data_IF_130669439343
#
_entry.id   IF_130669439343
#
_cell.length_a   1.000
_cell.length_b   1.000
_cell.length_c   1.000
_cell.angle_alpha   90.00
_cell.angle_beta   90.00
_cell.angle_gamma   90.00
#
_symmetry.space_group_name_H-M   'P 1'
#
loop_
_entity.id
_entity.type
_entity.pdbx_description
1 polymer ?
#
# COMPACT_ATOMS: atom_id res chain seq x y z
N UNK A 1 -12.70 12.75 1.36
CA UNK A 1 -11.74 13.00 0.13
C UNK A 1 -11.12 11.00 0.37
N UNK A 2 -10.61 10.56 -0.29
CA UNK A 2 -10.35 9.23 -0.34
C UNK A 2 -8.48 9.72 -0.60
N UNK A 3 -7.78 9.30 -0.24
CA UNK A 3 -6.53 9.28 -0.94
C UNK A 3 -5.77 7.57 -1.40
N UNK A 4 -5.88 7.39 -2.24
CA UNK A 4 -4.95 6.40 -2.58
C UNK A 4 -3.73 6.55 -3.42
N UNK A 5 -3.01 5.51 -2.60
CA UNK A 5 -1.14 5.57 -3.49
C UNK A 5 -0.98 4.07 -3.91
N UNK A 6 -0.29 4.18 -5.36
CA UNK A 6 -0.48 3.01 -5.95
C UNK A 6 -1.69 2.86 -7.00
N UNK A 7 -2.09 4.06 -7.10
CA UNK A 7 -3.60 3.97 -7.59
C UNK A 7 -3.40 3.40 -9.46
N UNK A 8 -2.26 3.35 -9.91
CA UNK A 8 -1.83 3.78 -10.94
C UNK A 8 -1.47 2.10 -11.25
N UNK A 9 -1.13 0.63 -10.46
CA UNK A 9 -0.95 -0.30 -10.19
C UNK A 9 -2.22 -1.11 -10.44
N UNK A 10 -1.90 -2.94 -10.66
CA UNK A 10 -3.47 -3.65 -10.91
C UNK A 10 -4.42 -3.25 -9.68
N UNK A 11 -4.08 -3.87 -8.63
CA UNK A 11 -5.41 -3.19 -7.57
C UNK A 11 -5.51 -2.32 -7.35
N UNK A 12 -5.02 -1.07 -7.49
CA UNK A 12 -4.99 0.23 -7.03
C UNK A 12 -6.04 0.49 -8.23
N UNK A 13 -5.68 0.31 -9.48
CA UNK A 13 -6.87 1.73 -10.35
C UNK A 13 -8.52 0.53 -10.50
N UNK A 14 -8.13 -1.01 -10.11
CA UNK A 14 -9.44 -1.40 -9.62
C UNK A 14 -10.08 -0.55 -8.68
N UNK A 15 -9.40 -0.81 -7.36
CA UNK A 15 -10.57 -0.19 -6.36
C UNK A 15 -10.66 1.52 -6.80
N UNK A 16 -9.76 2.25 -7.25
CA UNK A 16 -10.43 3.58 -7.98
C UNK A 16 -11.39 3.96 -8.69
N UNK A 17 -11.66 2.57 -9.65
CA UNK A 17 -13.02 2.33 -10.25
C UNK A 17 -13.94 1.79 -9.38
N UNK A 18 -14.01 1.48 -8.40
CA UNK A 18 -14.89 0.76 -7.36
C UNK A 18 -15.14 2.02 -6.80
N UNK A 19 -14.23 3.05 -6.41
CA UNK A 19 -15.18 4.18 -5.27
C UNK A 19 -15.58 5.17 -6.18
N UNK A 20 -15.09 5.50 -7.52
CA UNK A 20 -15.87 6.43 -8.40
C UNK A 20 -17.33 6.11 -8.17
N UNK A 21 -17.11 4.54 -8.67
CA UNK A 21 -18.57 3.73 -9.02
C UNK A 21 -19.78 3.82 -7.69
N UNK A 22 -19.20 3.53 -6.82
CA UNK A 22 -20.08 4.38 -5.11
C UNK A 22 -20.30 6.04 -5.23
N UNK A 23 -19.43 6.72 -6.00
CA UNK A 23 -20.06 8.20 -5.92
C UNK A 23 -18.19 8.80 -4.89
N UNK A 24 -17.80 7.77 -4.47
CA UNK A 24 -16.78 8.65 -3.74
C UNK A 24 -15.88 9.33 -4.32
N UNK A 25 -15.30 10.56 -3.41
CA UNK A 25 -13.94 11.65 -3.81
C UNK A 25 -12.68 11.39 -3.71
N UNK A 26 -12.05 10.86 -5.14
CA UNK A 26 -10.52 10.18 -4.91
C UNK A 26 -9.99 11.12 -5.35
N UNK A 27 -8.85 10.46 -5.01
CA UNK A 27 -7.32 11.71 -5.10
C UNK A 27 -6.15 10.64 -5.32
N UNK A 28 -5.74 10.13 -6.33
CA UNK A 28 -4.57 9.55 -6.32
C UNK A 28 -3.15 10.50 -6.55
N UNK A 29 -2.42 9.65 -5.44
CA UNK A 29 -1.09 9.97 -5.72
C UNK A 29 -0.01 9.45 -6.56
N UNK A 30 0.10 10.15 -7.28
CA UNK A 30 0.79 9.45 -8.50
C UNK A 30 3.05 10.05 -8.89
N UNK A 31 3.78 9.06 -9.07
CA UNK A 31 5.04 10.22 -8.87
C UNK A 31 4.98 11.02 -10.35
N UNK A 32 6.11 11.49 -10.30
CA UNK A 32 6.30 12.39 -11.73
C UNK A 32 6.63 11.79 -12.62
N UNK A 33 5.66 11.92 -13.99
CA UNK A 33 6.15 10.70 -14.72
C UNK A 33 5.44 9.52 -15.13
N UNK A 34 4.70 9.00 -13.79
CA UNK A 34 4.22 7.98 -13.75
C UNK A 34 3.37 7.75 -14.85
N UNK A 35 3.17 6.42 -15.57
CA UNK A 35 2.05 6.24 -16.22
C UNK A 35 1.08 5.52 -15.86
N UNK A 36 -0.02 6.50 -15.89
CA UNK A 36 -1.52 6.69 -15.73
C UNK A 36 -2.39 6.20 -16.42
N UNK A 37 -2.03 5.38 -17.48
CA UNK A 37 -3.09 5.24 -18.62
C UNK A 37 -4.04 4.14 -18.49
N UNK A 38 -3.87 3.38 -16.97
CA UNK A 38 -4.67 2.52 -16.69
C UNK A 38 -5.79 2.80 -15.79
N UNK A 39 -5.86 4.76 -15.55
CA UNK A 39 -7.07 5.80 -14.12
C UNK A 39 -7.37 6.43 -16.01
N UNK A 40 -6.91 5.85 -17.35
CA UNK A 40 -7.65 7.38 -18.56
C UNK A 40 -9.39 7.04 -18.58
N UNK A 41 -9.79 8.31 -18.62
CA UNK A 41 -10.86 7.87 -18.65
C UNK A 41 -11.90 8.44 -17.14
N UNK A 42 -11.07 7.93 -16.11
CA UNK A 42 -11.67 8.51 -14.82
C UNK A 42 -12.07 9.70 -14.34
N UNK A 43 -12.74 10.47 -13.76
CA UNK A 43 -13.23 11.61 -12.86
C UNK A 43 -12.35 11.19 -11.71
N UNK A 44 -10.80 11.85 -11.36
CA UNK A 44 -10.62 11.56 -10.17
C UNK A 44 -9.38 12.98 -9.89
N UNK A 45 -8.82 13.13 -8.56
CA UNK A 45 -7.96 14.25 -8.69
C UNK A 45 -6.42 13.43 -8.89
N UNK A 46 -5.89 14.32 -9.58
CA UNK A 46 -4.39 13.64 -9.11
C UNK A 46 -3.53 14.53 -8.81
N UNK A 47 -2.47 13.98 -7.39
CA UNK A 47 -1.47 14.98 -6.78
C UNK A 47 -0.24 13.92 -7.14
N UNK A 48 0.62 15.25 -7.63
CA UNK A 48 2.27 14.39 -8.19
C UNK A 48 3.02 14.37 -6.73
N UNK A 49 3.38 13.25 -6.49
CA UNK A 49 4.53 13.19 -5.40
C UNK A 49 4.82 11.66 -4.92
N UNK A 50 5.74 11.72 -4.22
CA UNK A 50 6.71 10.63 -3.75
C UNK A 50 6.80 10.53 -1.82
N UNK A 51 6.38 8.73 -1.54
CA UNK A 51 5.78 8.23 -0.81
C UNK A 51 7.10 8.42 0.22
N UNK A 52 8.13 8.72 -0.34
CA UNK A 52 9.57 9.00 0.32
C UNK A 52 9.74 10.10 0.66
N UNK A 53 8.74 11.09 0.28
CA UNK A 53 8.60 12.79 0.84
C UNK A 53 7.93 12.80 1.59
N UNK A 54 7.98 13.21 3.31
CA UNK A 54 6.89 13.72 3.92
C UNK A 54 6.14 15.17 3.25
N UNK A 55 6.70 15.53 3.02
CA UNK A 55 6.17 16.68 2.67
C UNK A 55 5.21 16.85 1.62
N UNK A 56 5.47 16.14 0.80
CA UNK A 56 4.60 16.20 -0.32
C UNK A 56 3.43 15.20 -0.21
N UNK A 57 3.56 14.04 1.09
CA UNK A 57 2.66 13.04 1.47
C UNK A 57 1.65 14.26 2.35
N UNK A 58 2.08 14.79 3.38
CA UNK A 58 1.23 15.84 3.84
C UNK A 58 0.32 16.75 2.70
N UNK A 59 0.82 17.06 1.75
CA UNK A 59 0.26 18.00 0.96
C UNK A 59 -0.89 17.13 0.17
N UNK A 60 -0.65 16.13 0.09
CA UNK A 60 -1.04 15.07 -0.52
C UNK A 60 -2.40 14.88 0.19
N UNK A 61 -2.34 15.01 1.66
CA UNK A 61 -3.04 14.63 2.69
C UNK A 61 -4.29 15.71 3.08
N UNK A 62 -3.71 16.77 2.32
CA UNK A 62 -5.13 17.86 2.64
C UNK A 62 -6.12 17.44 2.25
N UNK A 63 -7.27 17.65 3.25
CA UNK A 63 -8.22 17.23 3.64
C UNK A 63 -9.13 15.81 3.27
N UNK A 64 -7.91 14.56 3.14
CA UNK A 64 -8.13 13.34 3.20
C UNK A 64 -8.55 12.67 4.70
N UNK A 65 -9.73 11.81 4.55
CA UNK A 65 -10.24 11.18 5.78
C UNK A 65 -9.97 9.71 5.78
N UNK A 66 -9.82 9.57 4.66
CA UNK A 66 -9.35 7.51 4.38
C UNK A 66 -8.17 7.53 3.09
N UNK A 67 -6.90 6.78 3.94
CA UNK A 67 -6.09 6.56 2.59
C UNK A 67 -6.07 4.94 2.22
N UNK A 68 -6.27 4.82 1.30
CA UNK A 68 -5.42 2.93 1.01
C UNK A 68 -3.87 3.51 0.26
N UNK A 69 -3.25 2.90 1.17
CA UNK A 69 -1.80 2.42 0.69
C UNK A 69 -1.42 1.35 0.31
N UNK A 70 -1.46 1.50 -1.23
CA UNK A 70 -1.25 0.46 -1.83
C UNK A 70 0.30 0.45 -2.71
N UNK A 71 0.76 1.43 -2.80
CA UNK A 71 2.02 2.09 -3.06
C UNK A 71 3.07 0.55 -2.49
N UNK A 72 3.44 -0.30 -3.60
CA UNK A 72 4.54 -0.88 -2.76
C UNK A 72 5.88 -1.02 -4.59
N UNK A 73 6.80 -1.65 -4.13
CA UNK A 73 7.70 -2.30 -5.22
C UNK A 73 7.32 -3.90 -5.24
N UNK A 74 7.47 -4.82 -6.24
CA UNK A 74 7.58 -6.10 -6.27
C UNK A 74 9.03 -6.19 -7.00
N UNK A 75 9.64 -6.84 -6.36
CA UNK A 75 10.90 -7.33 -7.57
C UNK A 75 11.08 -9.07 -6.71
N UNK A 76 11.15 -9.90 -7.68
CA UNK A 76 11.87 -11.30 -7.71
C UNK A 76 13.21 -11.28 -7.24
N UNK A 77 13.98 -10.47 -7.39
CA UNK A 77 15.38 -10.23 -7.55
C UNK A 77 15.99 -9.82 -6.51
N UNK A 78 16.88 -10.09 -5.49
CA UNK A 78 17.26 -9.76 -4.45
C UNK A 78 18.11 -8.73 -4.11
N UNK A 79 18.57 -8.17 -5.79
CA UNK A 79 19.48 -7.12 -6.25
C UNK A 79 18.69 -5.58 -6.05
N UNK A 80 17.17 -5.64 -5.74
CA UNK A 80 16.83 -4.64 -5.63
C UNK A 80 16.05 -4.32 -4.24
N UNK A 81 17.12 -5.20 -3.55
CA UNK A 81 16.21 -5.57 -1.71
C UNK A 81 16.39 -3.56 -0.93
N UNK A 82 17.24 -2.95 -0.89
CA UNK A 82 17.27 -1.86 -0.45
C UNK A 82 16.49 -0.76 -1.10
N UNK A 83 16.23 -0.72 -2.39
CA UNK A 83 15.23 0.26 -3.18
C UNK A 83 14.19 -0.45 -2.23
N UNK A 84 13.62 -1.85 -2.36
CA UNK A 84 12.05 -2.84 -1.61
C UNK A 84 12.45 -2.08 -0.67
N UNK A 85 13.35 -2.37 0.19
CA UNK A 85 13.08 -1.76 2.19
C UNK A 85 12.71 -0.36 1.88
N UNK A 86 13.35 1.01 1.19
CA UNK A 86 13.07 2.06 1.11
C UNK A 86 11.56 2.19 0.71
N UNK A 87 10.95 1.98 -0.16
CA UNK A 87 9.65 1.95 -1.00
C UNK A 87 8.83 1.40 0.14
N UNK A 88 9.01 -0.06 0.44
CA UNK A 88 7.84 -0.96 1.11
C UNK A 88 8.20 -0.33 2.54
N UNK A 89 9.16 -0.03 3.11
CA UNK A 89 9.14 -0.02 5.01
C UNK A 89 9.09 1.60 5.01
N UNK A 90 10.03 2.29 4.84
CA UNK A 90 10.34 3.71 4.60
C UNK A 90 8.99 4.78 4.32
N UNK A 91 8.72 4.03 2.68
CA UNK A 91 7.34 4.88 2.69
C UNK A 91 6.11 4.82 2.83
N UNK A 92 6.25 3.20 3.61
CA UNK A 92 5.18 3.18 4.59
C UNK A 92 4.89 3.98 6.17
N UNK A 93 5.89 3.62 6.57
CA UNK A 93 6.39 5.14 7.92
C UNK A 93 6.11 6.06 7.26
N UNK A 94 6.37 7.10 6.23
CA UNK A 94 6.33 7.93 6.03
C UNK A 94 4.75 8.53 6.00
N UNK A 95 3.84 7.27 5.11
CA UNK A 95 2.39 7.44 5.24
C UNK A 95 1.57 7.37 6.59
N UNK A 96 2.20 6.44 7.33
CA UNK A 96 2.07 6.26 8.82
C UNK A 96 1.82 8.02 9.32
N UNK A 97 3.05 8.26 9.41
CA UNK A 97 3.41 9.49 10.04
C UNK A 97 2.47 11.14 9.61
N UNK A 98 2.34 10.73 7.88
CA UNK A 98 1.42 11.50 7.38
C UNK A 98 0.40 11.01 7.82
N UNK A 99 -0.38 10.12 7.67
CA UNK A 99 -1.60 10.08 8.46
C UNK A 99 -1.95 10.69 9.67
N UNK A 100 -1.06 10.47 10.53
CA UNK A 100 -1.05 11.06 11.99
C UNK A 100 -1.24 12.57 12.11
N UNK A 101 -0.01 12.88 11.47
CA UNK A 101 0.05 14.48 11.53
C UNK A 101 -1.25 15.42 10.90
N UNK A 102 -2.09 14.90 9.97
CA UNK A 102 -2.69 15.08 9.15
C UNK A 102 -4.45 14.87 9.80
N UNK A 103 -4.33 14.18 10.53
CA UNK A 103 -5.66 13.82 11.31
C UNK A 103 -6.23 12.39 10.32
N UNK A 104 -6.12 11.72 9.79
CA UNK A 104 -6.46 11.05 8.63
C UNK A 104 -7.01 9.89 9.61
N UNK A 105 -8.19 9.90 9.65
CA UNK A 105 -9.14 9.12 10.46
C UNK A 105 -9.40 7.50 10.05
N UNK A 106 -8.76 7.46 9.25
CA UNK A 106 -8.34 5.54 8.58
C UNK A 106 -7.61 5.28 7.79
N UNK A 107 -6.63 4.49 8.09
CA UNK A 107 -5.31 3.92 7.08
C UNK A 107 -5.98 2.27 6.54
N UNK A 108 -6.41 2.31 5.40
CA UNK A 108 -5.91 0.45 4.61
C UNK A 108 -4.47 0.36 4.08
N UNK A 109 -4.18 -0.38 4.46
CA UNK A 109 -2.76 -0.87 3.80
C UNK A 109 -2.54 -2.11 3.55
N UNK A 110 -2.74 -2.20 2.04
CA UNK A 110 -1.94 -4.10 1.35
C UNK A 110 -1.03 -3.98 2.06
N UNK A 111 -0.56 -4.94 2.45
CA UNK A 111 0.21 -6.17 2.88
C UNK A 111 0.13 -7.69 1.79
N UNK A 112 0.54 -8.27 1.87
CA UNK A 112 0.63 -9.79 1.45
C UNK A 112 0.28 -11.36 1.72
N UNK A 113 -0.30 -12.10 2.08
CA UNK A 113 0.04 -13.03 2.64
C UNK A 113 1.16 -13.91 2.74
N UNK A 114 2.18 -13.42 1.62
CA UNK A 114 3.78 -13.71 1.80
C UNK A 114 4.34 -12.66 2.83
N UNK A 115 3.41 -12.04 3.89
CA UNK A 115 4.75 -10.97 5.29
C UNK A 115 4.19 -11.72 6.51
N UNK A 116 3.72 -13.24 6.48
CA UNK A 116 3.12 -13.80 7.27
C UNK A 116 4.33 -14.66 7.57
N UNK A 117 4.49 -15.29 9.24
CA UNK A 117 5.04 -16.64 9.00
C UNK A 117 4.75 -18.39 8.39
N UNK A 118 5.75 -18.95 8.11
CA UNK A 118 5.00 -19.99 7.87
C UNK A 118 4.44 -20.84 8.65
N UNK A 119 3.39 -21.55 9.32
CA UNK A 119 2.68 -22.13 10.12
C UNK A 119 3.29 -23.65 10.01
N UNK A 120 3.27 -24.53 10.66
CA UNK A 120 3.00 -25.47 10.84
C UNK A 120 2.03 -26.71 9.45
N UNK A 121 2.58 -27.68 8.87
CA UNK A 121 1.88 -27.98 7.93
C UNK A 121 0.51 -28.95 8.26
N UNK A 122 -0.74 -28.82 7.76
CA UNK A 122 -1.96 -28.63 8.39
C UNK A 122 -2.41 -27.23 8.92
N UNK A 123 -2.05 -26.59 9.63
CA UNK A 123 -2.37 -25.63 10.00
C UNK A 123 -3.30 -24.25 9.22
N UNK A 124 -3.91 -24.22 9.30
CA UNK A 124 -5.08 -23.06 9.01
C UNK A 124 -3.97 -21.53 9.43
N UNK A 125 -4.11 -21.20 8.50
CA UNK A 125 -3.58 -19.60 8.37
C UNK A 125 -4.76 -18.49 8.64
N UNK A 126 -4.55 -17.65 9.28
CA UNK A 126 -5.59 -16.59 10.18
C UNK A 126 -4.89 -15.37 10.92
N UNK A 127 -5.58 -14.40 10.90
CA UNK A 127 -5.38 -13.17 11.35
C UNK A 127 -4.04 -12.97 12.43
N UNK A 128 -4.17 -14.54 13.37
CA UNK A 128 -3.52 -15.06 14.62
C UNK A 128 -2.31 -15.24 14.08
N UNK A 129 -2.01 -15.57 13.08
CA UNK A 129 -0.39 -15.91 12.51
C UNK A 129 0.72 -14.57 12.77
N UNK A 130 1.65 -14.43 13.71
CA UNK A 130 2.06 -12.77 13.27
C UNK A 130 3.06 -12.57 11.61
N UNK A 131 3.59 -11.77 11.91
CA UNK A 131 4.14 -11.10 10.55
C UNK A 131 5.83 -11.53 10.68
N UNK A 132 6.60 -12.07 9.33
CA UNK A 132 7.74 -12.59 10.02
C UNK A 132 9.26 -12.09 9.36
N UNK A 133 9.17 -10.85 10.16
CA UNK A 133 10.05 -9.53 9.78
C UNK A 133 11.60 -10.30 9.09
N UNK A 134 11.39 -11.26 9.63
CA UNK A 134 13.03 -11.72 9.27
C UNK A 134 12.53 -13.00 8.21
N UNK A 135 12.22 -12.86 7.74
CA UNK A 135 11.15 -14.26 6.59
C UNK A 135 12.33 -14.28 5.76
N UNK A 136 13.24 -16.04 5.23
CA UNK A 136 13.73 -15.94 4.50
C UNK A 136 13.68 -16.24 2.69
N UNK A 137 12.13 -15.85 2.80
CA UNK A 137 11.58 -16.50 1.73
C UNK A 137 11.91 -15.72 -0.01
N UNK A 138 11.92 -14.48 1.05
CA UNK A 138 12.50 -13.22 -0.02
C UNK A 138 12.61 -11.99 0.54
N UNK A 139 12.92 -11.17 -0.29
CA UNK A 139 13.50 -9.85 0.12
C UNK A 139 12.16 -8.84 -0.11
N UNK A 140 10.90 -9.05 -1.22
CA UNK A 140 9.56 -9.28 -0.90
C UNK A 140 8.68 -9.38 0.08
N UNK A 141 8.53 -10.23 0.64
CA UNK A 141 8.15 -11.37 1.81
C UNK A 141 8.83 -10.29 2.91
N UNK A 142 9.61 -10.42 3.41
CA UNK A 142 10.25 -9.40 4.62
C UNK A 142 10.01 -8.30 4.43
N UNK A 143 10.42 -7.51 3.57
CA UNK A 143 9.50 -5.93 3.44
C UNK A 143 8.84 -5.63 3.64
N UNK A 144 7.18 -6.45 3.06
CA UNK A 144 6.41 -6.53 3.42
C UNK A 144 5.64 -7.02 4.80
N UNK A 145 6.54 -8.14 5.52
CA UNK A 145 6.32 -7.88 7.04
C UNK A 145 6.77 -6.90 7.99
N UNK A 146 8.05 -6.70 7.30
CA UNK A 146 8.50 -5.22 8.11
C UNK A 146 7.42 -4.04 8.44
N UNK A 147 7.05 -3.95 7.05
CA UNK A 147 5.82 -2.99 7.25
C UNK A 147 4.56 -2.91 7.59
N UNK A 148 4.09 -4.22 7.53
CA UNK A 148 2.65 -4.79 8.58
C UNK A 148 3.07 -4.20 9.59
N UNK A 149 4.45 -4.49 10.18
CA UNK A 149 4.56 -4.48 11.54
C UNK A 149 4.37 -3.24 12.14
N UNK A 150 4.80 -2.27 11.17
CA UNK A 150 5.04 -1.16 11.31
C UNK A 150 3.48 -0.16 11.53
N UNK A 151 2.39 -0.73 11.16
CA UNK A 151 1.27 -0.49 10.31
C UNK A 151 0.35 -1.15 11.73
N UNK A 152 0.56 -2.49 11.97
CA UNK A 152 0.26 -2.87 13.45
C UNK A 152 0.63 -2.13 14.91
N UNK A 153 1.91 -1.90 14.69
CA UNK A 153 2.57 -0.92 15.61
C UNK A 153 1.93 0.51 16.01
N UNK A 154 1.41 1.16 14.57
CA UNK A 154 0.65 2.69 14.68
C UNK A 154 -0.51 2.29 15.08
N UNK A 155 -1.58 1.38 14.66
CA UNK A 155 -2.69 0.79 15.10
C UNK A 155 -2.74 0.90 16.68
N UNK A 156 -2.10 -0.09 17.47
CA UNK A 156 -1.96 -0.19 18.91
C UNK A 156 -1.53 1.35 19.98
N UNK A 157 -0.77 1.64 18.75
CA UNK A 157 -0.57 3.41 19.32
C UNK A 157 -1.91 4.38 18.57
N UNK A 158 -3.36 4.04 18.17
CA UNK A 158 -4.50 4.77 18.27
C UNK A 158 -4.12 5.30 16.97
N UNK A 159 -3.87 4.91 15.82
CA UNK A 159 -3.78 4.90 14.38
C UNK A 159 -5.31 4.24 14.18
N UNK A 160 -6.09 4.43 13.65
CA UNK A 160 -7.32 3.50 13.20
C UNK A 160 -6.81 2.86 11.53
N UNK A 161 -6.52 1.71 11.72
CA UNK A 161 -5.84 1.16 10.80
C UNK A 161 -6.37 -0.33 10.38
N UNK A 162 -6.12 -0.93 9.33
CA UNK A 162 -6.48 -1.95 8.88
C UNK A 162 -5.78 -2.59 7.84
N UNK A 163 -5.49 -3.60 7.90
CA UNK A 163 -3.88 -4.82 7.00
C UNK A 163 -4.51 -5.50 6.51
N UNK A 164 -4.39 -5.79 4.87
CA UNK A 164 -5.17 -6.36 3.76
C UNK A 164 -4.07 -7.20 3.51
N UNK A 165 -4.37 -8.34 3.60
CA UNK A 165 -3.66 -9.47 3.12
C UNK A 165 -3.78 -10.22 1.66
N UNK A 166 -3.67 -9.48 0.53
CA UNK A 166 -3.94 -10.61 -0.45
C UNK A 166 -3.38 -11.68 -1.00
N UNK A 167 -4.08 -12.77 -1.14
CA UNK A 167 -3.41 -13.62 -1.76
C UNK A 167 -2.52 -13.68 -3.28
N UNK A 168 -2.93 -14.97 -4.13
CA UNK A 168 -2.52 -14.17 -5.86
C UNK A 168 -3.81 -13.53 -6.12
N UNK A 169 -3.51 -12.61 -7.01
CA UNK A 169 -3.98 -11.55 -7.62
C UNK A 169 -4.48 -11.63 -8.92
N UNK A 170 -5.64 -12.42 -9.06
CA UNK A 170 -6.49 -12.06 -10.70
C UNK A 170 -7.36 -11.61 -10.89
N UNK A 171 -7.72 -10.64 -12.39
CA UNK A 171 -9.02 -10.12 -12.46
C UNK A 171 -8.50 -9.17 -13.22
N UNK A 172 -9.29 -8.24 -13.98
CA UNK A 172 -9.44 -7.24 -14.92
C UNK A 172 -8.22 -6.60 -14.64
N UNK A 173 -8.14 -5.59 -15.73
CA UNK A 173 -7.50 -4.21 -15.74
C UNK A 173 -6.11 -4.56 -14.98
N UNK A 174 -5.70 -5.69 -15.34
CA UNK A 174 -3.98 -5.99 -15.13
C UNK A 174 -3.07 -5.42 -16.18
N UNK A 175 -2.81 -4.10 -16.47
CA UNK A 175 -2.00 -3.28 -17.23
C UNK A 175 -0.50 -3.64 -17.25
N UNK A 176 0.12 -3.98 -16.20
CA UNK A 176 1.11 -4.20 -15.97
C UNK A 176 1.84 -5.67 -16.17
N UNK A 177 2.35 -6.06 -17.45
CA UNK A 177 2.85 -7.57 -16.98
C UNK A 177 3.83 -7.23 -15.48
N UNK A 178 3.81 -8.19 -14.76
CA UNK A 178 4.42 -8.90 -14.03
C UNK A 178 5.68 -9.27 -14.60
N UNK A 179 7.06 -8.96 -14.53
CA UNK A 179 7.84 -9.66 -14.56
C UNK A 179 8.57 -10.32 -13.64
#
# INVERSE_FOLDING_TARGET
MILVTGGAGHLGNVLVRALLEKGEKVRVLVLPGEDVSSLEGLDFETVEGNILDPVQLRKAMQGVDLVYHMAALVAITSDKYDLMYKVNVEGTRNVIEACRDMGVRRLVYTSSIHALGRPDEGTTVDETVEFDQVNPAGAYDRTKAIASGLVQEAAKNGLDAVIVLPTGVIGPNDFRRSE
#
